data_IF_146496860773
#
_entry.id   IF_146496860773
#
_cell.length_a   1.000
_cell.length_b   1.000
_cell.length_c   1.000
_cell.angle_alpha   90.00
_cell.angle_beta   90.00
_cell.angle_gamma   90.00
#
_symmetry.space_group_name_H-M   'P 1'
#
loop_
_entity.id
_entity.type
_entity.pdbx_description
1 polymer ?
#
# COMPACT_ATOMS: atom_id res chain seq x y z
N UNK A 1 26.54 -2.26 -1.71
CA UNK A 1 27.05 -1.41 -2.71
C UNK A 1 26.13 -0.21 -2.70
N UNK A 2 25.80 1.09 -2.67
CA UNK A 2 25.42 2.13 -3.28
C UNK A 2 24.57 1.44 -4.50
N UNK A 3 23.09 1.47 -4.50
CA UNK A 3 22.44 1.76 -5.86
C UNK A 3 22.46 3.17 -6.40
N UNK A 4 22.66 2.92 -7.82
CA UNK A 4 22.70 4.14 -8.74
C UNK A 4 21.11 4.81 -9.28
N UNK A 5 20.85 5.87 -8.21
CA UNK A 5 19.11 6.04 -9.36
C UNK A 5 19.53 6.98 -10.54
N UNK A 6 20.70 7.62 -10.86
CA UNK A 6 20.90 8.55 -11.83
C UNK A 6 20.29 8.75 -13.11
N UNK A 7 20.05 7.48 -13.58
CA UNK A 7 19.14 7.19 -14.81
C UNK A 7 17.87 8.11 -13.99
N UNK A 8 17.45 8.19 -13.39
CA UNK A 8 15.81 8.63 -12.85
C UNK A 8 15.70 10.13 -12.44
N UNK A 9 17.05 10.42 -12.77
CA UNK A 9 17.11 11.95 -12.17
C UNK A 9 16.18 12.78 -13.29
N UNK A 10 15.82 12.50 -14.28
CA UNK A 10 15.51 13.37 -15.27
C UNK A 10 13.87 12.69 -15.75
N UNK A 11 13.86 11.45 -15.45
CA UNK A 11 12.72 11.06 -15.94
C UNK A 11 11.71 11.62 -15.00
N UNK A 12 10.10 11.67 -15.98
CA UNK A 12 8.82 12.31 -15.07
C UNK A 12 8.62 10.83 -14.20
N UNK A 13 8.62 9.86 -14.78
CA UNK A 13 8.03 8.34 -14.17
C UNK A 13 8.87 7.20 -14.38
N UNK A 14 8.78 5.99 -13.50
CA UNK A 14 9.51 5.47 -13.39
C UNK A 14 8.34 4.17 -13.71
N UNK A 15 7.84 3.07 -14.49
CA UNK A 15 6.97 2.26 -15.05
C UNK A 15 7.48 1.00 -15.08
N UNK A 16 6.80 -0.21 -14.50
CA UNK A 16 7.11 -1.24 -14.18
C UNK A 16 5.78 -2.37 -14.69
N UNK A 17 5.83 -3.16 -15.23
CA UNK A 17 4.93 -4.63 -16.28
C UNK A 17 5.10 -5.56 -15.20
N UNK A 18 4.49 -5.88 -14.54
CA UNK A 18 4.86 -7.50 -14.07
C UNK A 18 3.93 -8.63 -14.72
N UNK A 19 4.24 -9.69 -15.44
CA UNK A 19 3.47 -10.59 -15.96
C UNK A 19 3.46 -11.62 -14.74
N UNK A 20 1.88 -11.81 -14.57
CA UNK A 20 1.65 -12.76 -13.44
C UNK A 20 0.77 -14.50 -13.81
N UNK A 21 0.97 -15.18 -13.30
CA UNK A 21 0.23 -16.26 -13.71
C UNK A 21 -0.54 -17.01 -12.40
N UNK A 22 -1.69 -17.69 -12.10
CA UNK A 22 -2.26 -18.78 -10.83
C UNK A 22 -1.19 -19.39 -11.11
N UNK A 23 -0.31 -19.92 -9.88
CA UNK A 23 0.73 -20.69 -9.05
C UNK A 23 0.25 -21.78 -9.33
N UNK A 24 -1.39 -22.46 -9.09
CA UNK A 24 -1.80 -23.65 -9.12
C UNK A 24 -2.95 -23.75 -10.69
N UNK A 25 -2.98 -24.00 -11.55
CA UNK A 25 -3.83 -24.55 -12.91
C UNK A 25 -3.88 -23.62 -13.47
N UNK A 26 -5.52 -22.58 -13.86
CA UNK A 26 -5.62 -21.55 -14.43
C UNK A 26 -6.41 -20.73 -14.28
N UNK A 27 -7.26 -20.98 -13.18
CA UNK A 27 -8.25 -20.55 -13.06
C UNK A 27 -7.85 -19.23 -11.24
N UNK A 28 -8.38 -18.57 -11.19
CA UNK A 28 -8.23 -17.37 -9.78
C UNK A 28 -10.15 -16.94 -9.56
N UNK A 29 -10.11 -16.38 -8.50
CA UNK A 29 -11.01 -15.23 -7.82
C UNK A 29 -10.49 -13.76 -8.07
N UNK A 30 -11.16 -12.62 -8.78
CA UNK A 30 -11.00 -12.02 -8.43
C UNK A 30 -11.58 -10.74 -7.42
N UNK A 31 -11.14 -10.28 -6.25
CA UNK A 31 -12.27 -9.15 -5.86
C UNK A 31 -13.76 -9.67 -5.78
N UNK A 32 -14.86 -9.74 -5.01
CA UNK A 32 -15.79 -9.78 -5.34
C UNK A 32 -16.85 -8.59 -4.14
N UNK A 33 -17.26 -7.97 -4.92
CA UNK A 33 -18.43 -6.93 -4.10
C UNK A 33 -19.68 -7.54 -4.33
N UNK A 34 -20.53 -6.90 -3.21
CA UNK A 34 -21.79 -7.42 -3.30
C UNK A 34 -23.26 -6.56 -4.03
N UNK A 35 -22.63 -5.23 -4.64
CA UNK A 35 -23.00 -4.84 -5.43
C UNK A 35 -22.90 -5.01 -7.39
N UNK A 36 -21.81 -5.34 -7.08
CA UNK A 36 -21.04 -5.45 -8.40
C UNK A 36 -20.71 -6.90 -8.81
N UNK A 37 -20.54 -8.24 -7.64
CA UNK A 37 -19.60 -9.17 -8.01
C UNK A 37 -18.16 -9.01 -8.19
N UNK A 38 -17.53 -9.27 -9.22
CA UNK A 38 -16.37 -8.89 -10.14
C UNK A 38 -16.17 -7.97 -10.71
N UNK A 39 -15.35 -6.89 -10.73
CA UNK A 39 -14.83 -6.15 -11.67
C UNK A 39 -14.32 -6.05 -12.82
N UNK A 40 -15.78 -6.68 -13.42
CA UNK A 40 -15.10 -6.99 -15.21
C UNK A 40 -15.67 -5.50 -15.75
N UNK A 41 -14.87 -5.09 -17.02
CA UNK A 41 -15.04 -4.13 -17.82
C UNK A 41 -15.04 -4.53 -19.09
N UNK A 42 -15.32 -3.43 -20.53
CA UNK A 42 -14.77 -3.27 -21.71
C UNK A 42 -13.52 -2.64 -21.85
N UNK A 43 -12.55 -3.11 -22.27
CA UNK A 43 -11.59 -2.51 -22.71
C UNK A 43 -11.65 -1.48 -23.79
N UNK A 44 -10.38 -0.33 -24.18
CA UNK A 44 -10.66 0.14 -25.08
C UNK A 44 -11.13 -0.53 -26.89
N UNK A 45 -10.76 -1.40 -26.88
CA UNK A 45 -10.53 -2.51 -28.09
C UNK A 45 -12.17 -3.16 -27.92
N UNK A 46 -12.82 -3.13 -26.82
CA UNK A 46 -13.96 -4.05 -26.66
C UNK A 46 -13.43 -5.70 -25.93
N UNK A 47 -12.28 -5.95 -25.58
CA UNK A 47 -11.83 -6.92 -24.88
C UNK A 47 -12.73 -6.88 -23.62
N UNK A 48 -13.14 -8.13 -23.44
CA UNK A 48 -13.06 -7.85 -21.40
C UNK A 48 -11.85 -8.58 -20.80
N UNK A 49 -12.12 -7.09 -19.88
CA UNK A 49 -11.16 -6.79 -18.62
C UNK A 49 -11.61 -7.27 -17.23
N UNK A 50 -10.68 -7.26 -16.67
CA UNK A 50 -11.17 -7.78 -15.22
C UNK A 50 -10.25 -7.08 -14.12
N UNK A 51 -10.63 -6.27 -13.08
CA UNK A 51 -9.53 -5.66 -12.45
C UNK A 51 -9.31 -6.53 -10.97
N UNK A 52 -7.98 -7.34 -11.16
CA UNK A 52 -8.48 -7.95 -10.07
C UNK A 52 -7.64 -7.52 -8.21
N UNK A 53 -6.82 -6.36 -8.75
CA UNK A 53 -6.49 -5.62 -7.46
C UNK A 53 -6.65 -4.69 -7.77
N UNK A 54 -7.31 -3.11 -6.81
CA UNK A 54 -7.47 -1.68 -7.38
C UNK A 54 -6.72 -0.88 -6.70
N UNK A 55 -6.07 0.47 -7.24
CA UNK A 55 -5.17 1.59 -7.03
C UNK A 55 -5.24 1.22 -5.05
N UNK A 56 -6.11 0.95 -4.48
CA UNK A 56 -6.97 0.97 -3.17
C UNK A 56 -6.05 -0.44 -2.12
N UNK A 57 -6.64 -1.66 -3.11
CA UNK A 57 -6.16 -2.36 -2.35
C UNK A 57 -4.38 -3.04 -2.34
N UNK A 58 -4.00 -2.39 -4.05
CA UNK A 58 -2.56 -2.53 -3.82
C UNK A 58 -1.71 -1.53 -3.28
N UNK A 59 -2.22 -0.16 -2.59
CA UNK A 59 -1.34 0.56 -1.70
C UNK A 59 -1.34 -0.31 -0.21
N UNK A 60 -3.01 -1.01 -0.10
CA UNK A 60 -2.73 -1.58 0.93
C UNK A 60 -1.61 -2.70 1.27
N UNK A 61 -1.11 -3.25 0.04
CA UNK A 61 -0.49 -4.66 0.16
C UNK A 61 0.84 -4.59 0.02
N UNK A 62 1.15 -3.02 -0.42
CA UNK A 62 2.72 -2.87 -0.66
C UNK A 62 2.98 -2.13 0.77
N UNK A 63 1.96 -1.57 1.76
CA UNK A 63 2.35 -1.42 3.09
C UNK A 63 2.60 -2.52 3.64
N UNK A 64 1.41 -3.83 3.99
CA UNK A 64 1.80 -4.71 4.44
C UNK A 64 3.28 -5.32 4.35
N UNK A 65 4.06 -5.76 3.32
CA UNK A 65 5.18 -6.28 3.09
C UNK A 65 6.38 -5.44 3.73
N UNK A 66 5.95 -4.31 4.68
CA UNK A 66 6.45 -3.40 5.08
C UNK A 66 6.71 -3.73 6.56
N UNK A 67 5.87 -4.73 7.37
CA UNK A 67 5.58 -4.71 8.33
C UNK A 67 5.96 -6.35 9.17
N UNK A 68 6.68 -7.16 10.06
CA UNK A 68 6.31 -7.76 10.38
C UNK A 68 5.53 -8.00 11.45
N UNK A 69 4.69 -9.06 11.29
CA UNK A 69 3.52 -9.19 12.14
C UNK A 69 3.77 -9.80 13.00
N UNK A 70 4.74 -10.88 13.38
CA UNK A 70 5.34 -11.51 14.48
C UNK A 70 5.52 -10.99 15.12
N UNK A 71 7.27 -9.84 15.14
CA UNK A 71 7.59 -9.22 15.83
C UNK A 71 7.10 -8.06 16.27
N UNK A 72 5.72 -7.62 15.53
CA UNK A 72 5.25 -6.33 15.61
C UNK A 72 5.81 -4.76 15.80
N UNK A 73 6.67 -5.18 14.09
CA UNK A 73 7.38 -4.00 14.18
C UNK A 73 7.98 -3.80 12.24
N UNK A 74 8.36 -2.98 12.48
CA UNK A 74 9.46 -2.85 11.09
C UNK A 74 10.17 -3.78 10.38
N UNK A 75 9.91 -4.35 9.05
CA UNK A 75 11.03 -5.65 8.60
C UNK A 75 12.58 -4.67 9.06
N UNK A 76 13.28 -6.10 8.81
CA UNK A 76 14.44 -5.58 9.41
C UNK A 76 15.09 -4.31 8.79
N UNK A 77 15.11 -4.30 7.00
CA UNK A 77 15.64 -3.06 6.58
C UNK A 77 14.89 -1.96 7.05
N UNK A 78 14.17 -1.76 7.49
CA UNK A 78 13.41 -0.75 8.14
C UNK A 78 13.25 0.27 9.18
N UNK A 79 14.04 -0.93 10.11
CA UNK A 79 14.32 -0.10 11.15
C UNK A 79 14.98 1.15 11.27
N UNK A 80 14.39 2.06 11.82
CA UNK A 80 14.72 3.48 12.14
C UNK A 80 13.79 4.62 11.39
N UNK A 81 13.12 3.84 10.45
CA UNK A 81 11.82 5.08 10.17
C UNK A 81 10.71 5.30 11.17
N UNK A 82 10.02 6.56 11.22
CA UNK A 82 9.13 6.92 12.14
C UNK A 82 7.84 6.04 11.82
N UNK A 83 7.56 5.88 12.79
CA UNK A 83 6.37 5.17 12.92
C UNK A 83 5.02 5.61 14.02
N UNK A 84 3.95 5.87 14.14
CA UNK A 84 2.75 6.47 15.25
C UNK A 84 2.21 4.74 15.81
N UNK A 85 2.84 4.33 16.83
CA UNK A 85 1.93 3.41 17.06
C UNK A 85 0.81 3.66 17.87
N UNK A 86 -0.59 2.54 17.82
CA UNK A 86 -1.37 2.91 18.87
C UNK A 86 -1.38 2.07 19.84
N UNK A 87 -1.73 2.69 21.24
CA UNK A 87 -1.44 1.22 22.15
C UNK A 87 -3.10 1.32 22.78
N UNK A 88 -3.81 0.56 23.84
CA UNK A 88 -5.08 0.49 24.96
C UNK A 88 -4.49 1.70 26.18
N UNK A 89 -5.08 1.77 26.68
CA UNK A 89 -4.69 2.31 28.11
C UNK A 89 -3.96 1.29 28.99
N UNK A 90 -3.81 -0.05 28.59
CA UNK A 90 -2.78 -0.91 29.35
C UNK A 90 -1.90 -0.63 28.86
N UNK A 91 -1.72 0.31 27.88
CA UNK A 91 0.13 -0.08 27.03
C UNK A 91 -0.11 -1.36 25.68
N UNK A 92 -1.20 -1.94 25.80
CA UNK A 92 -0.86 -3.16 24.74
C UNK A 92 -0.93 -2.19 23.44
N UNK A 93 -0.34 -3.01 22.44
CA UNK A 93 -0.37 -2.81 20.73
C UNK A 93 -2.09 -2.62 20.25
N UNK A 94 -2.93 -1.91 19.78
CA UNK A 94 -3.93 -1.78 18.64
C UNK A 94 -3.94 -2.37 17.19
N UNK A 95 -2.70 -0.84 17.15
CA UNK A 95 -2.31 -0.44 15.65
C UNK A 95 -1.59 0.19 15.25
N UNK A 96 -1.71 0.45 13.98
CA UNK A 96 -0.10 1.57 14.08
C UNK A 96 -0.70 2.43 12.27
N UNK A 97 0.10 3.35 12.24
CA UNK A 97 0.15 4.34 10.97
C UNK A 97 0.22 3.18 9.49
N UNK A 98 1.16 2.26 9.68
CA UNK A 98 1.38 1.10 8.57
C UNK A 98 0.35 0.17 8.12
N UNK A 99 -0.57 -0.42 9.47
CA UNK A 99 -1.65 -1.26 9.71
C UNK A 99 -2.88 -0.46 9.05
N UNK A 100 -2.82 0.77 9.64
CA UNK A 100 -4.31 1.43 9.06
C UNK A 100 -3.90 2.08 7.51
N UNK A 101 -5.50 1.80 6.96
CA UNK A 101 -5.63 1.86 5.55
C UNK A 101 -5.75 3.59 5.45
N UNK A 102 -6.13 4.15 6.72
CA UNK A 102 -5.97 5.86 6.57
C UNK A 102 -4.78 6.41 6.69
N UNK A 103 -4.02 5.56 7.43
CA UNK A 103 -2.50 6.15 7.58
C UNK A 103 -2.60 6.61 8.70
N UNK A 104 -1.90 7.98 8.31
CA UNK A 104 -1.69 8.95 9.74
C UNK A 104 -3.17 9.46 10.24
N UNK A 105 -4.25 9.72 9.16
CA UNK A 105 -5.56 9.71 9.12
C UNK A 105 -6.43 9.43 9.82
N UNK A 106 -5.92 7.92 10.31
CA UNK A 106 -6.70 7.27 11.03
C UNK A 106 -7.91 7.59 12.09
N UNK A 107 -8.65 7.01 12.52
CA UNK A 107 -9.64 7.55 13.44
C UNK A 107 -8.75 7.18 14.94
N UNK A 108 -8.12 6.25 14.71
CA UNK A 108 -7.52 5.10 15.78
C UNK A 108 -5.98 6.30 16.48
N UNK A 109 -5.75 7.39 15.49
CA UNK A 109 -4.63 8.30 15.90
C UNK A 109 -5.23 9.96 16.03
N UNK A 110 -6.50 10.02 14.88
CA UNK A 110 -6.79 11.40 15.13
C UNK A 110 -7.87 12.08 15.96
N UNK A 111 -8.32 10.70 16.28
CA UNK A 111 -9.75 10.82 16.97
C UNK A 111 -10.15 10.39 18.29
N UNK A 112 -9.33 10.23 18.88
CA UNK A 112 -8.56 9.65 19.97
C UNK A 112 -8.86 10.86 21.47
N UNK A 113 -8.91 10.76 22.64
CA UNK A 113 -8.79 11.32 23.46
C UNK A 113 -7.50 11.96 23.66
N UNK A 114 -6.28 11.00 23.50
CA UNK A 114 -5.24 11.39 23.33
C UNK A 114 -5.16 12.62 21.66
N UNK A 115 -4.44 13.83 22.08
CA UNK A 115 -4.07 14.70 21.07
C UNK A 115 -2.85 14.72 20.69
N UNK A 116 -1.81 13.82 21.15
CA UNK A 116 -0.86 14.36 20.35
C UNK A 116 -0.38 14.31 18.65
N UNK A 117 -0.58 13.73 18.32
CA UNK A 117 -0.33 13.38 16.72
C UNK A 117 -1.45 14.82 16.01
N UNK A 118 -2.37 14.68 16.52
CA UNK A 118 -3.36 15.39 15.73
C UNK A 118 -2.85 16.97 16.11
N UNK A 119 -2.45 17.49 17.88
CA UNK A 119 -1.87 19.21 17.54
C UNK A 119 -0.61 19.57 16.84
N UNK A 120 0.20 18.21 16.88
CA UNK A 120 1.27 18.07 16.32
C UNK A 120 1.20 18.36 14.60
N UNK A 121 0.16 18.18 14.40
CA UNK A 121 -0.19 18.32 12.23
C UNK A 121 -0.66 19.60 12.70
N UNK A 122 -1.72 20.19 13.93
CA UNK A 122 -2.34 21.53 13.66
C UNK A 122 -1.36 22.47 13.83
N UNK A 123 -0.23 22.21 15.08
CA UNK A 123 1.16 23.44 15.27
C UNK A 123 1.84 23.48 13.98
N UNK A 124 2.48 22.23 13.28
CA UNK A 124 2.91 22.06 12.17
C UNK A 124 2.82 23.49 11.20
N UNK A 125 1.48 23.29 10.69
CA UNK A 125 0.35 22.98 9.27
C UNK A 125 -0.43 24.23 9.46
N UNK A 126 -0.66 25.03 10.44
CA UNK A 126 -1.34 26.28 11.48
C UNK A 126 -0.79 27.47 10.01
N UNK A 127 0.15 27.49 9.29
CA UNK A 127 0.50 28.19 8.43
C UNK A 127 -0.77 28.72 7.13
N UNK A 128 -1.32 27.23 6.82
CA UNK A 128 -2.13 26.86 5.66
C UNK A 128 -3.82 27.17 5.97
N UNK A 129 -4.17 27.66 7.06
CA UNK A 129 -5.72 27.91 7.33
C UNK A 129 -5.90 28.84 6.30
N UNK A 130 -5.41 29.68 5.93
CA UNK A 130 -5.83 30.40 4.49
C UNK A 130 -5.32 30.10 3.25
N UNK A 131 -5.28 30.37 2.31
CA UNK A 131 -5.09 30.20 1.10
C UNK A 131 -4.48 28.86 0.09
N UNK A 132 -3.48 28.90 -0.73
CA UNK A 132 -3.09 27.53 -1.27
C UNK A 132 -2.08 26.66 0.11
N UNK A 133 -2.51 25.17 -0.34
CA UNK A 133 -1.65 24.36 1.05
C UNK A 133 -0.28 24.21 0.29
N UNK A 134 0.85 24.46 1.29
CA UNK A 134 2.05 24.24 0.70
C UNK A 134 2.24 22.69 0.91
N UNK A 135 2.40 22.15 -0.32
CA UNK A 135 2.79 20.45 -0.46
C UNK A 135 4.08 19.96 -0.09
N UNK A 136 5.15 21.16 0.30
CA UNK A 136 6.61 20.81 0.28
C UNK A 136 6.34 20.87 2.12
N UNK A 137 5.73 21.63 2.54
CA UNK A 137 5.65 21.59 4.09
C UNK A 137 4.99 20.59 4.62
N UNK A 138 3.99 20.57 3.87
CA UNK A 138 2.96 19.11 4.09
C UNK A 138 3.68 17.71 3.98
N UNK A 139 4.33 17.59 2.75
CA UNK A 139 5.66 16.35 2.46
C UNK A 139 6.62 16.21 3.70
N UNK A 140 7.18 17.01 4.32
CA UNK A 140 8.17 17.54 5.75
C UNK A 140 7.90 16.60 6.65
N UNK A 141 6.29 17.65 7.15
CA UNK A 141 5.96 17.33 8.23
C UNK A 141 5.04 15.73 8.10
N UNK A 142 4.73 14.89 7.19
CA UNK A 142 4.51 13.85 6.98
C UNK A 142 5.53 12.82 6.93
N UNK A 143 6.12 13.21 6.61
CA UNK A 143 8.15 12.06 6.56
C UNK A 143 8.69 12.00 8.00
N UNK A 144 8.48 13.24 8.69
CA UNK A 144 8.82 13.22 10.19
C UNK A 144 7.97 12.05 10.73
N UNK A 145 7.15 12.17 10.68
CA UNK A 145 5.76 10.80 11.55
C UNK A 145 5.44 9.62 10.82
N UNK A 146 5.33 9.52 9.48
CA UNK A 146 4.58 8.63 8.96
C UNK A 146 5.54 8.75 7.29
N UNK A 147 6.39 7.64 6.94
CA UNK A 147 7.25 7.88 5.82
C UNK A 147 6.24 7.10 4.58
N UNK A 148 5.10 6.08 5.36
CA UNK A 148 4.20 5.35 4.13
C UNK A 148 3.42 6.48 3.64
N UNK A 149 3.04 7.24 4.32
CA UNK A 149 1.93 8.39 4.42
C UNK A 149 2.73 9.73 2.83
N UNK A 150 3.55 9.33 2.85
CA UNK A 150 4.41 10.00 1.48
C UNK A 150 4.77 9.66 0.70
N UNK A 151 4.73 7.72 0.61
CA UNK A 151 5.00 7.52 -0.67
C UNK A 151 3.13 7.10 -1.26
N UNK A 152 2.39 6.45 -0.19
CA UNK A 152 0.84 6.18 -0.77
C UNK A 152 -0.34 7.13 -0.71
N UNK A 153 0.31 8.38 0.11
CA UNK A 153 -0.65 9.46 -0.28
C UNK A 153 -1.62 9.29 0.73
N UNK A 154 -2.28 10.76 1.38
CA UNK A 154 -2.51 10.38 2.62
C UNK A 154 -3.83 12.30 2.29
N UNK A 155 -5.34 12.35 2.49
CA UNK A 155 -5.74 13.09 2.59
C UNK A 155 -6.62 13.40 4.66
N UNK A 156 -6.12 14.42 4.66
CA UNK A 156 -6.55 15.02 6.27
C UNK A 156 -7.65 15.66 6.00
N UNK A 157 -8.85 15.24 5.98
CA UNK A 157 -10.23 15.70 5.44
C UNK A 157 -10.73 16.23 6.38
N UNK A 158 -10.24 16.76 7.93
CA UNK A 158 -10.08 16.98 9.53
C UNK A 158 -10.59 19.24 9.40
N UNK A 159 -11.45 19.55 9.44
CA UNK A 159 -11.72 20.96 9.37
C UNK A 159 -10.85 21.64 10.18
N UNK A 160 -10.41 21.21 11.04
CA UNK A 160 -9.28 21.80 12.24
C UNK A 160 -7.93 22.13 11.69
N UNK A 161 -7.71 21.04 10.59
CA UNK A 161 -6.54 20.89 9.94
C UNK A 161 -6.67 22.17 8.53
N UNK A 162 -6.44 23.18 8.52
CA UNK A 162 -6.52 23.65 7.20
C UNK A 162 -7.63 23.44 6.48
N UNK A 163 -8.56 23.55 7.34
CA UNK A 163 -10.33 23.58 7.18
C UNK A 163 -10.16 22.14 5.86
N UNK A 164 -9.62 20.92 5.72
CA UNK A 164 -9.76 19.73 5.60
C UNK A 164 -9.34 19.57 4.03
N UNK A 165 -8.30 20.64 3.77
CA UNK A 165 -7.53 20.48 2.57
C UNK A 165 -6.39 19.78 1.82
N UNK A 166 -6.22 19.40 3.08
CA UNK A 166 -4.52 19.10 3.35
C UNK A 166 -4.62 17.50 2.39
N UNK A 167 -4.11 17.51 1.01
CA UNK A 167 -4.12 16.45 0.63
C UNK A 167 -2.49 16.17 0.10
N UNK A 168 -2.00 15.37 0.22
CA UNK A 168 -1.00 14.44 -0.89
C UNK A 168 -0.95 13.56 -1.75
N UNK A 169 -0.60 13.61 -2.90
CA UNK A 169 -0.53 12.95 -4.07
C UNK A 169 -0.12 11.40 -3.54
N UNK A 170 -0.47 10.61 -4.25
CA UNK A 170 0.99 9.06 -4.16
C UNK A 170 1.57 9.66 -4.74
N UNK A 171 2.62 8.82 -4.19
CA UNK A 171 4.28 8.76 -5.26
C UNK A 171 4.16 6.97 -6.03
N UNK A 172 3.74 6.32 -5.08
CA UNK A 172 3.69 4.77 -5.76
C UNK A 172 2.22 4.77 -5.80
N UNK A 173 1.67 4.18 -7.31
CA UNK A 173 0.51 3.61 -7.27
C UNK A 173 0.47 2.08 -8.50
N UNK A 174 0.14 1.15 -7.90
CA UNK A 174 -0.09 0.22 -8.52
C UNK A 174 -1.50 -0.43 -9.10
N UNK A 175 -1.62 -1.49 -9.41
CA UNK A 175 -3.15 -2.41 -9.87
C UNK A 175 -2.99 -3.58 -10.78
N UNK A 176 -3.74 -4.55 -10.43
CA UNK A 176 -3.88 -5.69 -11.21
C UNK A 176 -4.84 -6.10 -12.13
N UNK A 177 -4.52 -6.14 -13.67
CA UNK A 177 -5.70 -6.07 -14.36
C UNK A 177 -5.32 -8.10 -15.04
N UNK A 178 -6.55 -8.80 -15.70
CA UNK A 178 -6.13 -9.53 -16.16
C UNK A 178 -7.28 -9.34 -17.77
N UNK A 179 -6.63 -9.42 -18.48
CA UNK A 179 -7.09 -9.43 -19.87
C UNK A 179 -7.87 -10.34 -20.43
N UNK A 180 -9.03 -10.31 -21.75
CA UNK A 180 -9.66 -11.41 -21.94
C UNK A 180 -10.39 -12.50 -20.89
N UNK A 181 -10.43 -12.00 -20.16
CA UNK A 181 -11.33 -12.94 -18.98
C UNK A 181 -12.36 -13.71 -19.48
N UNK A 182 -12.41 -15.07 -18.87
CA UNK A 182 -13.74 -16.06 -19.17
C UNK A 182 -13.75 -16.41 -17.75
N UNK A 183 -15.00 -16.55 -17.74
CA UNK A 183 -15.80 -17.12 -16.41
C UNK A 183 -15.31 -18.90 -15.90
N UNK A 184 -14.91 -19.24 -15.27
CA UNK A 184 -14.75 -20.57 -15.54
C UNK A 184 -15.78 -20.82 -13.87
N UNK A 185 -16.49 -21.09 -14.37
CA UNK A 185 -18.17 -21.25 -13.28
C UNK A 185 -17.81 -22.40 -12.49
N UNK A 186 -17.99 -22.39 -11.20
CA UNK A 186 -17.46 -23.54 -9.80
C UNK A 186 -18.67 -23.45 -9.44
N UNK A 187 -18.49 -24.48 -8.01
CA UNK A 187 -19.39 -24.00 -7.02
C UNK A 187 -19.05 -25.32 -5.63
N UNK A 188 -20.06 -25.32 -4.74
CA UNK A 188 -19.63 -25.66 -3.86
C UNK A 188 -20.97 -26.31 -3.14
N UNK A 189 -20.59 -26.69 -1.87
CA UNK A 189 -21.75 -26.77 -0.96
C UNK A 189 -21.21 -27.05 0.32
N UNK A 190 -21.74 -26.13 1.02
CA UNK A 190 -21.52 -26.08 2.98
C UNK A 190 -22.52 -27.36 2.99
N UNK A 191 -21.65 -28.26 3.77
CA UNK A 191 -22.02 -29.35 4.70
C UNK A 191 -22.60 -29.16 5.86
N UNK A 192 -23.75 -29.18 6.70
CA UNK A 192 -23.95 -29.19 8.15
C UNK A 192 -24.16 -31.11 8.45
N UNK A 193 -23.14 -31.52 8.90
CA UNK A 193 -22.88 -32.64 9.02
C UNK A 193 -24.05 -32.93 10.22
N UNK A 194 -24.22 -32.12 11.18
CA UNK A 194 -24.77 -31.97 12.45
C UNK A 194 -26.60 -31.85 12.53
N UNK A 195 -27.14 -31.23 11.48
CA UNK A 195 -28.39 -30.55 10.78
C UNK A 195 -28.61 -30.49 9.75
N UNK A 196 -28.53 -31.72 8.57
CA UNK A 196 -28.38 -31.55 7.14
C UNK A 196 -29.56 -30.98 6.62
N UNK A 197 -30.76 -31.24 7.07
CA UNK A 197 -32.07 -31.09 6.79
C UNK A 197 -32.70 -29.55 7.73
N UNK A 198 -31.65 -28.94 8.26
CA UNK A 198 -31.76 -27.19 9.06
C UNK A 198 -32.20 -26.75 8.63
N UNK A 199 -32.65 -25.53 8.69
CA UNK A 199 -32.97 -24.01 8.24
C UNK A 199 -31.80 -23.13 8.04
N UNK A 200 -31.71 -23.22 6.22
CA UNK A 200 -30.90 -22.77 5.84
C UNK A 200 -30.35 -21.51 6.06
N UNK A 201 -31.84 -20.18 5.94
CA UNK A 201 -31.79 -18.71 6.47
C UNK A 201 -31.14 -18.67 7.70
N UNK A 202 -31.13 -19.83 8.66
CA UNK A 202 -30.35 -19.41 10.06
C UNK A 202 -29.01 -19.78 10.01
N UNK A 203 -28.58 -20.50 8.68
CA UNK A 203 -26.80 -20.96 8.21
C UNK A 203 -26.85 -22.71 9.08
N UNK A 204 -27.80 -22.82 9.32
CA UNK A 204 -28.01 -25.02 9.17
C UNK A 204 -28.47 -25.38 7.82
N UNK A 205 -28.04 -26.90 8.02
CA UNK A 205 -28.95 -27.65 6.87
C UNK A 205 -27.17 -27.44 5.34
N UNK A 206 -27.61 -28.18 4.78
CA UNK A 206 -26.69 -28.50 3.14
C UNK A 206 -27.45 -26.92 2.42
N UNK A 207 -26.04 -26.02 2.41
CA UNK A 207 -26.63 -25.26 1.00
C UNK A 207 -25.60 -25.73 -0.24
N UNK A 208 -25.81 -25.38 -1.38
CA UNK A 208 -24.95 -25.55 -2.40
C UNK A 208 -24.94 -24.15 -3.07
N UNK A 209 -23.77 -23.85 -3.39
CA UNK A 209 -23.56 -22.17 -3.95
C UNK A 209 -22.93 -22.24 -4.93
N UNK A 210 -23.00 -21.20 -6.15
CA UNK A 210 -22.49 -21.35 -7.22
C UNK A 210 -20.96 -20.10 -6.61
N UNK A 211 -19.94 -20.20 -7.29
CA UNK A 211 -18.55 -19.35 -7.38
C UNK A 211 -18.50 -19.05 -8.71
N UNK A 212 -18.45 -17.70 -8.80
CA UNK A 212 -17.12 -17.43 -10.67
C UNK A 212 -16.15 -17.16 -10.12
N UNK A 213 -15.18 -18.25 -10.71
CA UNK A 213 -14.00 -17.77 -10.68
C UNK A 213 -13.42 -17.48 -12.37
N UNK A 214 -12.34 -16.71 -12.44
CA UNK A 214 -11.34 -16.74 -13.96
C UNK A 214 -10.82 -16.92 -14.61
N UNK A 215 -10.41 -17.57 -15.76
CA UNK A 215 -9.38 -18.05 -16.44
C UNK A 215 -9.11 -16.43 -17.21
N UNK A 216 -7.78 -16.20 -17.36
CA UNK A 216 -7.28 -15.33 -18.12
C UNK A 216 -5.69 -15.55 -19.09
N UNK A 217 -5.55 -15.38 -20.31
CA UNK A 217 -3.94 -15.83 -20.62
C UNK A 217 -3.42 -14.61 -20.35
N UNK A 218 -3.48 -13.33 -19.97
CA UNK A 218 -2.81 -12.29 -19.23
C UNK A 218 -2.63 -11.41 -18.02
N UNK A 219 -2.71 -11.75 -16.95
CA UNK A 219 -2.20 -11.12 -15.73
C UNK A 219 -0.96 -10.21 -15.84
N UNK A 220 -1.48 -8.74 -15.76
CA UNK A 220 -0.82 -7.80 -15.24
C UNK A 220 -0.22 -7.11 -14.03
N UNK A 221 0.51 -7.08 -12.85
CA UNK A 221 1.04 -6.30 -12.26
C UNK A 221 1.40 -4.79 -12.98
N UNK A 222 0.70 -3.61 -12.80
CA UNK A 222 1.13 -2.51 -13.00
C UNK A 222 1.66 -1.80 -12.07
N UNK A 223 3.15 -0.77 -12.46
CA UNK A 223 3.81 -0.18 -11.11
C UNK A 223 3.46 1.63 -11.64
N UNK A 224 3.64 2.38 -11.28
CA UNK A 224 4.19 4.06 -10.87
C UNK A 224 4.51 4.15 -10.18
N UNK A 225 5.89 4.76 -10.72
CA UNK A 225 6.57 5.84 -9.83
C UNK A 225 6.31 7.25 -10.18
N UNK A 226 5.89 7.95 -9.68
CA UNK A 226 5.84 9.52 -9.98
C UNK A 226 6.85 10.01 -9.42
N UNK A 227 8.11 10.07 -10.58
CA UNK A 227 9.23 10.46 -10.37
C UNK A 227 9.44 12.37 -9.79
N UNK A 228 8.71 12.91 -10.91
CA UNK A 228 8.17 14.48 -11.01
C UNK A 228 7.88 15.57 -10.12
N UNK A 229 6.52 14.02 -9.04
CA UNK A 229 5.94 14.17 -7.72
C UNK A 229 6.66 13.89 -7.33
N UNK A 230 7.98 13.53 -6.70
CA UNK A 230 8.58 13.06 -5.55
C UNK A 230 9.76 14.01 -5.82
N UNK A 231 10.51 15.03 -6.70
CA UNK A 231 10.92 16.34 -6.65
C UNK A 231 9.98 17.43 -6.36
N UNK A 232 9.05 17.08 -6.47
CA UNK A 232 8.08 18.71 -6.50
C UNK A 232 7.97 18.54 -4.81
N UNK A 233 8.19 17.33 -4.09
CA UNK A 233 7.77 17.55 -2.59
C UNK A 233 8.88 18.04 -1.83
N UNK A 234 10.05 18.84 -2.85
CA UNK A 234 11.36 18.63 -2.11
C UNK A 234 11.84 18.47 -0.78
N UNK A 235 11.73 17.13 -0.88
CA UNK A 235 12.58 16.57 0.36
C UNK A 235 13.62 16.48 0.45
N UNK A 236 14.54 16.73 -0.46
CA UNK A 236 15.91 16.52 -0.34
C UNK A 236 16.45 15.00 -0.77
N UNK A 237 17.64 14.91 -1.41
CA UNK A 237 18.17 13.83 -2.49
C UNK A 237 18.32 12.72 -1.30
N UNK A 238 18.94 12.97 -0.30
CA UNK A 238 18.83 11.99 0.32
C UNK A 238 17.39 11.16 0.83
N UNK A 239 16.34 11.89 1.09
CA UNK A 239 15.36 11.29 1.47
C UNK A 239 14.56 10.88 -0.43
N UNK A 240 14.42 11.27 -0.97
CA UNK A 240 14.16 11.03 -2.54
C UNK A 240 14.81 9.80 -2.45
N UNK A 241 16.27 9.37 -2.74
CA UNK A 241 17.12 8.20 -2.90
C UNK A 241 16.61 7.00 -1.65
N UNK A 242 16.22 7.61 -0.73
CA UNK A 242 16.03 6.57 0.53
C UNK A 242 14.49 6.20 -0.10
N UNK A 243 13.46 7.11 -0.33
CA UNK A 243 11.58 6.97 -0.78
C UNK A 243 11.87 6.03 -1.87
N UNK A 244 12.87 6.35 -2.97
CA UNK A 244 12.90 5.59 -4.08
C UNK A 244 13.20 3.73 -3.28
N UNK A 245 14.35 4.07 -2.68
CA UNK A 245 14.63 2.11 -2.74
C UNK A 245 13.73 1.94 -1.85
N UNK A 246 12.79 2.26 -0.77
CA UNK A 246 11.62 1.47 -0.04
C UNK A 246 10.64 1.46 -1.18
N UNK A 247 10.14 2.31 -2.09
CA UNK A 247 8.90 1.84 -3.43
C UNK A 247 9.67 1.04 -4.30
N UNK A 248 10.50 1.02 -4.34
CA UNK A 248 11.49 -0.38 -4.96
C UNK A 248 11.46 -1.65 -4.69
N UNK A 249 11.73 -1.80 -3.08
CA UNK A 249 12.22 -2.81 -2.32
C UNK A 249 10.22 -3.18 -2.08
N UNK A 250 9.28 -2.16 -1.98
CA UNK A 250 7.95 -2.61 -2.10
C UNK A 250 7.11 -3.15 -2.81
N UNK A 251 7.79 -2.94 -4.39
CA UNK A 251 7.28 -3.65 -5.16
C UNK A 251 8.16 -5.21 -5.44
N UNK A 252 9.76 -5.05 -5.49
CA UNK A 252 10.25 -6.42 -5.37
C UNK A 252 9.57 -7.69 -4.36
N UNK A 253 9.41 -7.24 -3.06
CA UNK A 253 8.94 -8.17 -1.98
C UNK A 253 7.49 -8.24 -2.02
N UNK A 254 6.90 -7.86 -2.60
CA UNK A 254 5.45 -7.91 -3.17
C UNK A 254 5.24 -9.08 -3.99
N UNK A 255 6.13 -9.05 -5.12
CA UNK A 255 5.83 -10.22 -5.86
C UNK A 255 6.72 -11.18 -5.77
N UNK A 256 8.23 -11.11 -4.54
CA UNK A 256 8.07 -12.59 -4.48
C UNK A 256 7.47 -13.20 -3.33
N UNK A 257 6.53 -12.63 -2.49
CA UNK A 257 5.76 -12.78 -1.22
C UNK A 257 4.33 -12.47 -0.78
N UNK A 258 3.58 -11.49 -1.80
CA UNK A 258 2.44 -10.90 -1.73
C UNK A 258 1.37 -11.43 -2.72
N UNK A 259 1.86 -12.02 -3.91
CA UNK A 259 1.05 -12.23 -4.55
C UNK A 259 -0.37 -13.71 -4.17
N UNK A 260 -0.06 -13.95 -2.81
CA UNK A 260 -1.60 -14.69 -2.40
C UNK A 260 -2.56 -13.77 -2.01
N UNK A 261 -2.87 -13.60 -2.69
CA UNK A 261 -3.77 -11.70 -2.93
C UNK A 261 -5.07 -12.81 -2.25
N UNK A 262 -6.21 -13.59 -2.71
CA UNK A 262 -7.08 -14.42 -1.53
C UNK A 262 -7.10 -15.81 -1.58
N UNK A 263 -7.52 -16.32 -1.22
CA UNK A 263 -7.89 -18.14 -1.07
C UNK A 263 -7.61 -18.69 -2.15
N UNK A 264 -8.45 -18.22 -3.02
CA UNK A 264 -8.42 -18.36 -4.62
C UNK A 264 -7.62 -17.99 -5.61
N UNK A 265 -6.77 -16.85 -5.29
CA UNK A 265 -6.36 -15.82 -5.98
C UNK A 265 -4.71 -15.95 -5.55
N UNK A 266 -3.59 -16.64 -6.06
CA UNK A 266 -2.59 -17.30 -5.70
C UNK A 266 -1.75 -17.10 -6.85
N UNK A 267 -0.88 -15.83 -7.48
CA UNK A 267 -0.44 -15.66 -8.54
C UNK A 267 1.07 -15.80 -8.43
N UNK A 268 2.25 -16.27 -9.04
CA UNK A 268 3.51 -16.25 -9.27
C UNK A 268 3.81 -15.24 -10.36
N UNK A 269 5.05 -14.46 -10.14
CA UNK A 269 5.57 -14.00 -10.80
C UNK A 269 6.23 -14.74 -11.97
N UNK A 270 6.02 -13.93 -13.23
CA UNK A 270 6.68 -14.81 -14.83
C UNK A 270 7.92 -13.89 -15.35
N UNK A 271 7.68 -12.26 -15.17
CA UNK A 271 8.54 -11.69 -15.83
C UNK A 271 8.39 -9.91 -15.31
N UNK A 272 9.36 -9.46 -15.22
CA UNK A 272 9.08 -7.66 -14.87
C UNK A 272 10.16 -7.19 -15.54
N UNK A 273 9.17 -6.04 -15.65
CA UNK A 273 10.25 -5.14 -17.11
C UNK A 273 9.78 -3.27 -16.40
N UNK A 274 10.54 -3.20 -16.86
CA UNK A 274 10.35 -1.41 -16.42
C UNK A 274 10.31 -1.11 -18.30
N UNK A 275 9.38 -0.55 -18.73
CA UNK A 275 8.69 0.09 -19.78
C UNK A 275 8.78 1.37 -20.25
N UNK A 276 9.29 2.45 -18.77
CA UNK A 276 9.53 3.42 -18.87
C UNK A 276 10.81 3.99 -17.43
N UNK A 277 11.73 4.63 -17.75
CA UNK A 277 13.01 4.73 -18.72
C UNK A 277 12.74 3.16 -18.94
N UNK A 278 13.46 2.57 -20.45
CA UNK A 278 13.90 1.62 -20.81
C UNK A 278 15.29 0.99 -20.51
N UNK A 279 15.84 1.88 -19.82
CA UNK A 279 17.55 2.01 -19.29
C UNK A 279 18.01 1.72 -18.04
N UNK A 280 16.18 1.73 -17.17
CA UNK A 280 16.93 1.74 -15.62
C UNK A 280 16.29 -0.43 -15.48
N UNK A 281 17.60 -0.40 -14.69
CA UNK A 281 17.53 -1.87 -13.89
C UNK A 281 16.63 -1.98 -12.65
N UNK A 282 15.72 -2.44 -12.19
CA UNK A 282 15.37 -2.35 -11.30
C UNK A 282 16.14 -3.50 -10.23
N UNK A 283 16.71 -2.98 -9.15
CA UNK A 283 17.62 -3.86 -7.93
C UNK A 283 17.19 -4.95 -7.52
N UNK A 284 17.77 -5.92 -7.56
CA UNK A 284 17.05 -6.82 -6.96
C UNK A 284 17.15 -6.59 -5.39
N UNK A 285 16.03 -7.34 -4.71
CA UNK A 285 15.52 -7.47 -2.99
C UNK A 285 16.87 -7.26 -2.08
N UNK A 286 17.51 -8.34 -2.53
CA UNK A 286 18.79 -8.14 -1.63
C UNK A 286 19.69 -6.84 -1.22
N UNK A 287 19.76 -6.42 -2.72
CA UNK A 287 20.69 -5.49 -2.86
C UNK A 287 19.77 -3.86 -2.35
N UNK A 288 18.27 -3.76 -2.34
CA UNK A 288 17.88 -3.01 -1.78
C UNK A 288 17.41 -3.39 -0.02
N UNK A 289 17.61 -4.24 0.55
CA UNK A 289 17.66 -4.73 1.76
C UNK A 289 18.96 -4.39 2.13
N UNK A 290 20.27 -4.64 1.73
CA UNK A 290 21.14 -4.12 2.69
C UNK A 290 21.43 -2.80 2.07
N UNK A 291 20.86 -1.84 1.25
CA UNK A 291 21.74 -0.51 1.13
C UNK A 291 20.22 0.14 1.80
N UNK A 292 18.59 -0.29 2.56
CA UNK A 292 17.92 0.54 3.18
C UNK A 292 18.66 1.04 4.20
N UNK A 293 18.86 0.28 4.93
CA UNK A 293 19.51 0.86 6.58
C UNK A 293 20.15 2.09 6.77
N UNK A 294 21.20 2.55 5.46
CA UNK A 294 22.64 2.88 5.60
C UNK A 294 21.61 4.47 4.72
N UNK A 295 21.00 4.16 4.08
CA UNK A 295 19.46 5.25 3.28
C UNK A 295 18.87 6.19 4.40
N UNK A 296 17.89 5.25 5.51
CA UNK A 296 17.50 5.23 6.65
C UNK A 296 18.38 6.10 7.25
N UNK A 297 19.48 5.75 7.59
CA UNK A 297 20.48 6.75 8.70
C UNK A 297 20.98 8.11 8.05
N UNK A 298 21.41 8.28 7.02
CA UNK A 298 21.86 8.92 6.29
C UNK A 298 20.81 10.26 6.18
N UNK A 299 19.26 9.60 6.41
CA UNK A 299 18.25 10.66 6.35
C UNK A 299 18.20 11.14 7.39
N UNK A 300 18.09 9.93 8.65
CA UNK A 300 18.24 10.52 10.03
C UNK A 300 19.08 11.39 11.03
N UNK A 301 20.06 11.27 9.84
CA UNK A 301 21.19 12.26 10.49
C UNK A 301 20.96 13.70 9.68
N UNK A 302 20.19 13.99 9.11
CA UNK A 302 19.51 15.49 8.69
C UNK A 302 18.23 15.54 9.70
N UNK A 303 18.07 14.85 10.54
CA UNK A 303 17.17 15.54 12.00
C UNK A 303 15.63 15.77 11.33
N UNK A 304 15.57 14.96 10.24
CA UNK A 304 14.28 15.17 9.70
C UNK A 304 12.75 13.92 10.45
N UNK A 305 13.41 13.45 10.93
CA UNK A 305 12.32 12.31 11.47
C UNK A 305 12.27 12.56 12.72
N UNK A 306 10.96 12.43 13.49
CA UNK A 306 10.99 12.81 14.66
C UNK A 306 12.08 11.86 15.95
N UNK A 307 11.61 12.89 17.04
CA UNK A 307 12.64 12.33 18.21
C UNK A 307 11.76 11.93 19.45
N UNK A 308 11.31 10.83 19.61
CA UNK A 308 11.60 9.41 19.25
C UNK A 308 10.92 9.07 17.83
N UNK A 309 12.00 8.03 17.24
CA UNK A 309 11.27 7.70 16.13
C UNK A 309 9.51 7.08 16.05
N UNK A 310 9.21 6.19 16.66
CA UNK A 310 8.06 5.84 17.50
C UNK A 310 7.35 7.08 18.16
N UNK A 311 6.53 7.61 17.73
CA UNK A 311 5.23 8.52 18.03
C UNK A 311 3.83 7.54 18.94
N UNK A 312 3.92 7.18 20.05
CA UNK A 312 2.93 6.50 20.62
C UNK A 312 1.76 7.50 20.91
N UNK A 313 0.77 6.71 20.66
CA UNK A 313 -0.49 7.30 21.27
C UNK A 313 -1.56 6.77 21.42
N UNK A 314 -2.06 7.28 22.84
CA UNK A 314 -3.32 5.70 23.35
C UNK A 314 -4.46 6.15 23.04
N UNK A 315 -5.04 5.22 22.45
CA UNK A 315 -6.29 5.07 21.84
C UNK A 315 -7.41 4.86 23.08
N UNK A 316 -8.14 6.24 23.38
CA UNK A 316 -9.47 6.35 24.29
C UNK A 316 -10.60 6.93 23.53
N UNK A 317 -11.57 6.37 23.54
CA UNK A 317 -13.02 6.86 23.01
C UNK A 317 -13.12 7.85 24.11
#
# INVERSE_FOLDING_TARGET
MAIDFSVLSTAPRLLLEADLKPIHGTRFQPTGFPDLGAAVYDGPDGRRMLLVESPQSMANRLETVCWDTVANSWQKPFAGLPLIMVVDEKGNHLTNSVLEAHRINSPYILEGKDKTVFDILKRELAEMEEGPVDIRKLAKVLLRLDTNAVIHGVFLAKKELAGGRLRLPRLLSAFIEAEDVSVAQSGGVKNDHVNPSGDTGKGFGNVPFSRDEYTSPKITAYFNIDLAQLRGFGVGEKVEQMLLAIMLYKIRRFLDEGLRLRTACDLDLMDLRVTRPHSFVVPERVELEEALPTLIQAVAAEGVFAEPRVTTVTWRK
#
